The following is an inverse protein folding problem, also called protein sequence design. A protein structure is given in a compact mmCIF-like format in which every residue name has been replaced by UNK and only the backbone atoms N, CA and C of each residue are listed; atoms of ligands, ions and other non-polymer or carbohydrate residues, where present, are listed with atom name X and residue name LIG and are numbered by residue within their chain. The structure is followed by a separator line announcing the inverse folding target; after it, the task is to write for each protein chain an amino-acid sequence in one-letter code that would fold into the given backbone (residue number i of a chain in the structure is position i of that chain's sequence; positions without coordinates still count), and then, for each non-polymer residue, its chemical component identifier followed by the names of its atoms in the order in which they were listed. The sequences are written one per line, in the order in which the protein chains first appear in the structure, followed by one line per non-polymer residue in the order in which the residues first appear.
data_IF_870027557763
#
_entry.id   IF_870027557763
#
_cell.length_a   1.000
_cell.length_b   1.000
_cell.length_c   1.000
_cell.angle_alpha   90.00
_cell.angle_beta   90.00
_cell.angle_gamma   90.00
#
_symmetry.space_group_name_H-M   'P 1'
#
loop_
_entity.id
_entity.type
_entity.pdbx_description
1 polymer ?
#
# COMPACT_ATOMS: atom_id res chain seq x y z
N UNK A 1 -15.25 57.17 32.91
CA UNK A 1 -15.41 55.92 32.12
C UNK A 1 -14.75 54.57 32.16
N UNK A 2 -15.98 53.55 32.55
CA UNK A 2 -15.46 52.39 32.81
C UNK A 2 -15.10 51.71 31.46
N UNK A 3 -14.57 50.80 31.02
CA UNK A 3 -14.75 49.71 30.19
C UNK A 3 -13.31 48.72 30.11
N UNK A 4 -13.27 47.38 30.45
CA UNK A 4 -12.74 46.73 30.28
C UNK A 4 -12.34 46.04 29.51
N UNK A 5 -11.83 44.72 28.84
CA UNK A 5 -11.43 43.48 27.84
C UNK A 5 -9.88 43.30 27.73
N UNK A 6 -9.34 42.31 28.53
CA UNK A 6 -9.39 41.07 28.21
C UNK A 6 -8.69 40.29 27.25
N UNK A 7 -7.67 40.22 27.20
CA UNK A 7 -7.55 38.31 26.65
C UNK A 7 -7.49 38.44 24.65
N UNK A 8 -6.12 38.31 24.77
CA UNK A 8 -5.66 36.88 24.01
C UNK A 8 -3.98 36.82 23.43
N UNK A 9 -3.60 35.65 24.45
CA UNK A 9 -2.46 35.09 24.22
C UNK A 9 -2.86 34.04 23.05
N UNK A 10 -2.07 34.37 22.03
CA UNK A 10 -1.76 32.94 20.99
C UNK A 10 -0.88 32.18 21.38
N UNK A 11 -0.78 31.17 21.77
CA UNK A 11 -0.77 29.65 22.53
C UNK A 11 0.35 29.47 21.40
N UNK A 12 2.06 29.36 21.98
CA UNK A 12 2.96 28.79 21.13
C UNK A 12 2.35 27.13 20.27
N UNK A 13 2.15 27.13 19.48
CA UNK A 13 2.36 25.30 19.05
C UNK A 13 3.44 24.32 19.09
N UNK A 14 3.80 24.55 20.49
CA UNK A 14 4.94 23.19 20.05
C UNK A 14 4.97 21.77 19.34
N UNK A 15 4.96 21.54 18.67
CA UNK A 15 5.50 20.81 17.90
C UNK A 15 5.91 19.74 18.10
N UNK A 16 5.60 18.93 19.49
CA UNK A 16 6.80 18.18 19.65
C UNK A 16 6.43 16.66 19.06
N UNK A 17 7.63 16.35 17.53
CA UNK A 17 7.69 14.77 17.42
C UNK A 17 6.59 13.59 18.48
N UNK A 18 5.62 13.15 17.88
CA UNK A 18 5.00 11.96 18.15
C UNK A 18 5.97 10.81 17.69
N UNK A 19 6.77 10.39 18.55
CA UNK A 19 7.87 8.82 18.74
C UNK A 19 6.47 7.65 18.55
N UNK A 20 6.02 7.21 17.63
CA UNK A 20 5.77 6.00 17.78
C UNK A 20 5.87 4.62 17.78
N UNK A 21 6.36 4.87 19.55
CA UNK A 21 6.79 3.23 20.24
C UNK A 21 5.14 1.95 20.45
N UNK A 22 5.85 0.90 19.72
CA UNK A 22 4.84 -0.10 20.41
C UNK A 22 3.89 -0.55 19.94
N UNK A 23 4.07 -1.57 19.23
CA UNK A 23 3.14 -2.70 19.54
C UNK A 23 3.80 -4.35 19.37
N UNK A 24 4.18 -4.78 20.21
CA UNK A 24 4.78 -6.10 20.04
C UNK A 24 3.49 -6.91 20.31
N UNK A 25 2.89 -7.58 18.90
CA UNK A 25 2.03 -8.49 18.98
C UNK A 25 2.12 -9.98 19.35
N UNK A 26 1.95 -10.36 21.00
CA UNK A 26 2.10 -11.16 21.26
C UNK A 26 0.04 -11.69 21.01
N UNK A 27 0.38 -12.64 19.89
CA UNK A 27 -1.15 -13.47 19.37
C UNK A 27 -1.05 -14.14 20.61
N UNK A 28 -1.66 -14.57 21.28
CA UNK A 28 -1.93 -15.75 22.02
C UNK A 28 -2.69 -16.67 21.27
N UNK A 29 -2.54 -18.20 21.88
CA UNK A 29 -2.60 -18.92 20.75
C UNK A 29 -3.79 -19.64 21.58
N UNK A 30 -5.64 -19.33 21.12
CA UNK A 30 -6.57 -19.61 21.55
C UNK A 30 -6.97 -21.05 20.94
N UNK A 31 -6.54 -21.99 21.45
CA UNK A 31 -7.31 -23.52 21.14
C UNK A 31 -8.49 -23.32 21.06
N UNK A 32 -9.09 -23.36 19.72
CA UNK A 32 -10.74 -23.46 19.82
C UNK A 32 -10.54 -25.24 19.82
N UNK A 33 -10.93 -25.80 21.06
CA UNK A 33 -11.42 -27.28 21.37
C UNK A 33 -12.86 -27.00 20.89
N UNK A 34 -12.94 -27.40 19.80
CA UNK A 34 -14.70 -28.07 19.16
C UNK A 34 -14.76 -29.23 19.73
N UNK A 35 -15.22 -29.44 21.22
CA UNK A 35 -16.21 -30.71 21.66
C UNK A 35 -17.42 -30.79 20.79
N UNK A 36 -17.77 -31.76 20.04
CA UNK A 36 -18.58 -31.88 19.08
C UNK A 36 -19.11 -33.18 19.61
N UNK A 37 -19.72 -32.89 21.65
CA UNK A 37 -20.69 -34.26 21.72
C UNK A 37 -21.64 -34.60 20.48
N UNK A 38 -22.03 -34.85 19.88
CA UNK A 38 -23.41 -35.51 18.88
C UNK A 38 -23.60 -36.90 19.50
N UNK A 39 -24.70 -37.40 20.18
CA UNK A 39 -25.40 -38.25 20.55
C UNK A 39 -25.52 -39.32 19.33
N UNK A 40 -25.72 -40.54 19.25
CA UNK A 40 -25.65 -41.53 18.35
C UNK A 40 -27.31 -41.78 19.18
N UNK A 41 -28.37 -41.11 18.22
CA UNK A 41 -29.63 -42.17 18.72
C UNK A 41 -29.78 -43.22 17.94
N UNK A 42 -30.27 -44.32 18.35
CA UNK A 42 -30.27 -45.50 18.25
C UNK A 42 -31.52 -45.43 16.91
N UNK A 43 -31.45 -46.00 15.69
CA UNK A 43 -32.44 -46.97 15.32
C UNK A 43 -32.71 -48.46 16.13
N UNK A 44 -33.78 -48.88 16.97
CA UNK A 44 -34.19 -49.97 17.45
C UNK A 44 -34.40 -50.60 15.67
N UNK A 45 -33.58 -51.84 15.22
CA UNK A 45 -34.61 -52.47 14.50
C UNK A 45 -34.48 -54.25 14.81
N UNK A 46 -35.72 -54.36 15.37
CA UNK A 46 -35.94 -55.57 15.30
C UNK A 46 -35.26 -56.76 14.91
N UNK A 47 -34.37 -57.51 15.51
CA UNK A 47 -34.33 -58.36 15.10
C UNK A 47 -35.35 -59.45 15.83
N UNK A 48 -36.03 -60.09 15.91
CA UNK A 48 -37.02 -61.46 16.24
C UNK A 48 -36.64 -62.74 15.94
N UNK A 49 -35.13 -62.66 16.93
CA UNK A 49 -35.05 -63.73 16.80
C UNK A 49 -35.92 -64.96 17.51
N UNK A 50 -37.05 -65.53 16.58
CA UNK A 50 -38.04 -66.50 17.06
C UNK A 50 -37.95 -67.39 17.80
N UNK A 51 -37.70 -67.39 19.03
CA UNK A 51 -37.13 -68.59 20.15
C UNK A 51 -38.47 -69.41 20.41
N UNK A 52 -38.45 -70.35 18.93
CA UNK A 52 -39.68 -71.44 19.15
C UNK A 52 -39.00 -72.51 20.32
N UNK A 53 -39.95 -73.00 20.82
CA UNK A 53 -39.97 -73.93 22.03
C UNK A 53 -38.91 -74.72 22.69
N UNK A 54 -38.54 -73.99 23.65
CA UNK A 54 -38.02 -74.80 25.14
C UNK A 54 -38.90 -76.13 25.25
N UNK A 55 -38.82 -77.26 24.58
CA UNK A 55 -38.94 -78.39 24.90
C UNK A 55 -37.54 -79.58 25.30
N UNK A 56 -37.16 -79.10 26.79
CA UNK A 56 -35.97 -79.85 27.63
C UNK A 56 -35.18 -81.29 27.11
N UNK A 57 -33.95 -81.04 26.30
CA UNK A 57 -33.36 -82.48 26.48
C UNK A 57 -31.68 -82.18 26.71
N UNK A 58 -30.71 -82.55 27.49
CA UNK A 58 -29.58 -82.88 27.57
C UNK A 58 -28.61 -81.88 27.78
N UNK A 59 -27.33 -82.25 28.37
CA UNK A 59 -26.01 -81.97 28.19
C UNK A 59 -25.57 -81.82 27.42
N UNK A 60 -24.96 -80.93 26.48
CA UNK A 60 -23.68 -80.70 25.18
C UNK A 60 -23.02 -80.09 25.71
N UNK A 61 -21.30 -80.58 25.79
CA UNK A 61 -20.33 -79.74 25.71
C UNK A 61 -19.82 -79.04 24.44
N UNK A 62 -21.04 -77.88 24.10
CA UNK A 62 -20.75 -76.90 23.50
C UNK A 62 -20.76 -75.52 23.41
N UNK A 63 -20.99 -75.20 24.77
CA UNK A 63 -21.09 -74.38 25.77
C UNK A 63 -20.04 -73.14 25.75
N UNK A 64 -18.62 -73.88 25.63
CA UNK A 64 -17.54 -73.78 26.08
C UNK A 64 -16.91 -72.80 24.48
N UNK A 65 -17.10 -74.01 23.38
CA UNK A 65 -16.70 -73.56 22.14
C UNK A 65 -17.29 -72.54 21.49
N UNK A 66 -18.75 -72.43 21.65
CA UNK A 66 -19.42 -71.05 21.39
C UNK A 66 -19.29 -70.27 21.73
N UNK A 67 -19.11 -69.60 23.54
CA UNK A 67 -18.06 -68.72 24.04
C UNK A 67 -16.60 -68.50 23.65
N UNK A 68 -16.29 -69.08 23.38
CA UNK A 68 -14.71 -68.94 23.00
C UNK A 68 -14.58 -68.35 21.45
N UNK A 69 -15.76 -68.48 20.57
CA UNK A 69 -15.55 -67.98 19.22
C UNK A 69 -16.39 -66.86 20.00
N UNK A 70 -17.22 -66.18 20.34
CA UNK A 70 -17.84 -65.50 20.48
C UNK A 70 -16.93 -63.96 21.22
N UNK A 71 -16.10 -64.50 21.83
CA UNK A 71 -14.95 -64.00 22.91
C UNK A 71 -14.37 -63.21 22.07
N UNK A 72 -13.51 -64.49 20.71
CA UNK A 72 -12.84 -64.33 19.48
C UNK A 72 -13.58 -63.06 18.44
N UNK A 73 -14.24 -62.96 17.81
CA UNK A 73 -15.27 -62.23 17.34
C UNK A 73 -15.31 -60.30 18.07
N UNK A 74 -15.66 -60.44 19.23
CA UNK A 74 -15.51 -59.21 19.97
C UNK A 74 -14.32 -58.85 20.09
N UNK A 75 -12.95 -59.31 20.26
CA UNK A 75 -12.05 -59.11 20.53
C UNK A 75 -11.38 -58.46 19.20
N UNK A 76 -11.55 -59.32 18.02
CA UNK A 76 -11.26 -58.63 16.51
C UNK A 76 -12.50 -57.25 16.24
N UNK A 77 -13.66 -57.35 16.47
CA UNK A 77 -14.17 -56.24 16.69
C UNK A 77 -13.78 -54.95 16.76
N UNK A 78 -12.91 -54.98 18.28
CA UNK A 78 -12.33 -54.40 19.11
C UNK A 78 -11.09 -53.91 18.73
N UNK A 79 -10.05 -54.23 17.92
CA UNK A 79 -9.31 -54.30 17.07
C UNK A 79 -9.61 -53.90 15.93
N UNK A 80 -9.99 -53.70 15.07
CA UNK A 80 -10.80 -52.70 14.14
C UNK A 80 -11.17 -51.91 13.98
N UNK A 81 -11.74 -51.58 15.08
CA UNK A 81 -12.63 -50.16 15.70
C UNK A 81 -11.12 -49.08 16.35
N UNK A 82 -10.75 -49.93 17.14
CA UNK A 82 -9.03 -48.91 17.52
C UNK A 82 -8.33 -48.42 16.36
N UNK A 83 -8.10 -49.94 15.36
CA UNK A 83 -7.42 -49.08 14.31
C UNK A 83 -7.89 -48.13 13.29
N UNK A 84 -9.50 -48.27 13.36
CA UNK A 84 -10.10 -47.23 12.85
C UNK A 84 -10.25 -45.59 13.34
N UNK A 85 -10.16 -45.51 14.35
CA UNK A 85 -9.98 -44.33 15.24
C UNK A 85 -8.89 -43.54 14.97
N UNK A 86 -7.66 -44.50 14.84
CA UNK A 86 -6.25 -44.05 14.77
C UNK A 86 -6.15 -43.70 13.44
N UNK A 87 -6.79 -44.32 12.57
CA UNK A 87 -6.60 -43.79 11.10
C UNK A 87 -7.59 -42.45 11.05
N UNK A 88 -8.20 -42.40 11.51
CA UNK A 88 -9.50 -41.01 11.55
C UNK A 88 -8.62 -39.83 12.50
N UNK A 89 -8.08 -40.24 13.48
CA UNK A 89 -7.04 -39.10 13.83
C UNK A 89 -5.95 -38.81 13.20
N UNK A 90 -5.28 -39.69 12.98
CA UNK A 90 -3.77 -39.23 12.26
C UNK A 90 -4.55 -38.28 10.51
N UNK A 91 -5.79 -38.56 10.16
CA UNK A 91 -6.26 -38.10 8.93
C UNK A 91 -6.58 -36.70 9.49
N UNK A 92 -7.22 -35.93 10.63
CA UNK A 92 -7.79 -35.41 11.16
C UNK A 92 -6.56 -34.56 11.59
N UNK A 93 -5.27 -34.91 11.86
CA UNK A 93 -4.30 -34.01 12.70
C UNK A 93 -3.21 -33.87 11.34
N UNK A 94 -3.49 -34.09 10.28
CA UNK A 94 -2.46 -33.82 9.07
C UNK A 94 -3.63 -32.95 8.13
N UNK A 95 -4.72 -33.03 8.51
CA UNK A 95 -5.85 -31.94 7.56
C UNK A 95 -5.74 -30.74 8.70
N UNK A 96 -5.82 -30.79 9.84
CA UNK A 96 -5.50 -29.68 10.62
C UNK A 96 -3.94 -29.32 10.52
N UNK A 97 -2.94 -30.07 10.25
CA UNK A 97 -1.54 -29.01 10.13
C UNK A 97 -1.91 -28.42 8.70
N UNK A 98 -2.27 -28.69 7.23
CA UNK A 98 -2.49 -28.83 6.31
C UNK A 98 -3.62 -26.94 6.75
N UNK A 99 -4.27 -27.54 6.80
CA UNK A 99 -5.04 -25.99 7.08
C UNK A 99 -4.21 -24.81 8.15
N UNK A 100 -3.25 -25.26 8.78
CA UNK A 100 -2.27 -24.40 10.20
C UNK A 100 -1.58 -23.66 8.74
N UNK A 101 -0.77 -24.46 7.52
CA UNK A 101 0.04 -24.23 6.63
C UNK A 101 -0.31 -23.36 5.93
N UNK A 102 -1.80 -23.28 5.34
CA UNK A 102 -2.13 -22.56 4.71
C UNK A 102 -2.46 -21.55 5.10
N UNK A 103 -3.44 -21.14 6.21
CA UNK A 103 -3.43 -20.08 7.22
C UNK A 103 -2.14 -19.23 7.20
N UNK A 104 -1.39 -20.00 7.59
CA UNK A 104 0.31 -19.29 7.40
C UNK A 104 0.87 -18.63 6.78
N UNK A 105 0.92 -19.28 5.25
CA UNK A 105 1.14 -18.86 4.14
C UNK A 105 -0.04 -17.36 3.28
N UNK A 106 -1.31 -17.90 3.84
CA UNK A 106 -1.89 -16.59 3.46
C UNK A 106 -1.72 -15.24 4.58
N UNK A 107 -1.63 -15.60 5.67
CA UNK A 107 -1.12 -14.54 6.66
C UNK A 107 -0.14 -13.62 6.17
N UNK A 108 0.94 -14.91 5.96
CA UNK A 108 2.30 -14.10 5.60
C UNK A 108 2.46 -13.22 4.08
N UNK A 109 1.87 -14.20 3.03
CA UNK A 109 1.18 -13.29 2.07
C UNK A 109 0.63 -12.17 2.16
N UNK A 110 -0.56 -11.61 2.92
CA UNK A 110 -0.99 -10.59 3.58
C UNK A 110 -0.61 -9.21 4.03
N UNK A 111 0.63 -9.90 4.86
CA UNK A 111 1.82 -9.01 5.74
C UNK A 111 2.61 -8.32 4.51
N UNK A 112 3.18 -9.08 3.57
CA UNK A 112 3.83 -8.54 2.52
C UNK A 112 3.04 -7.69 1.76
N UNK A 113 1.73 -8.02 0.90
CA UNK A 113 1.19 -6.74 0.59
C UNK A 113 0.69 -5.92 1.66
N UNK A 114 0.66 -5.94 2.56
CA UNK A 114 0.22 -4.82 3.58
C UNK A 114 1.85 -3.63 3.78
N UNK A 115 2.95 -4.56 3.52
CA UNK A 115 4.32 -3.96 3.54
C UNK A 115 4.72 -2.99 2.67
N UNK A 116 4.03 -3.91 1.47
CA UNK A 116 4.96 -3.12 -0.11
C UNK A 116 3.95 -1.70 -0.19
N UNK A 117 2.48 -1.86 0.66
CA UNK A 117 1.09 -1.08 0.38
C UNK A 117 2.18 0.28 1.05
N UNK A 118 2.21 0.15 2.17
CA UNK A 118 2.69 0.95 3.34
C UNK A 118 4.21 1.72 2.79
N UNK A 119 5.09 0.71 2.17
CA UNK A 119 6.25 1.68 1.66
C UNK A 119 5.81 2.27 0.27
N UNK A 120 5.20 1.92 -0.72
CA UNK A 120 4.82 2.62 -1.81
C UNK A 120 4.16 3.96 -1.39
N UNK A 121 3.02 4.13 -0.40
CA UNK A 121 1.99 4.90 0.23
C UNK A 121 3.34 5.97 0.63
N UNK A 122 4.25 5.51 1.31
CA UNK A 122 5.37 6.19 2.75
C UNK A 122 6.54 7.09 1.08
N UNK A 123 6.60 6.52 0.42
CA UNK A 123 7.57 6.54 -0.83
C UNK A 123 6.04 7.98 -1.66
N UNK A 124 5.45 8.40 -1.84
CA UNK A 124 4.05 8.97 -2.45
C UNK A 124 4.03 10.06 -1.38
N UNK A 125 4.20 10.16 -0.75
CA UNK A 125 3.79 11.25 0.92
C UNK A 125 5.28 11.66 0.67
N UNK A 126 6.61 11.48 0.94
CA UNK A 126 7.81 11.56 0.83
C UNK A 126 8.06 12.85 -0.81
N UNK A 127 7.55 12.25 -1.33
CA UNK A 127 7.12 13.13 -2.76
C UNK A 127 6.38 14.35 -2.86
N UNK A 128 4.93 14.02 -2.73
CA UNK A 128 4.14 15.26 -1.78
C UNK A 128 4.75 16.27 -1.38
N UNK A 129 5.20 15.72 -0.33
CA UNK A 129 6.24 16.99 0.78
C UNK A 129 7.51 17.37 -0.18
N UNK A 130 8.07 16.86 -0.49
CA UNK A 130 8.70 17.72 -1.52
C UNK A 130 8.64 17.99 -2.43
N UNK A 131 7.29 18.07 -3.55
CA UNK A 131 6.93 18.89 -4.39
C UNK A 131 6.31 20.33 -4.16
N UNK A 132 5.65 20.02 -2.41
CA UNK A 132 5.03 21.18 -1.82
C UNK A 132 6.55 21.83 -1.42
N UNK A 133 7.38 21.49 -0.94
CA UNK A 133 8.40 22.36 -0.27
C UNK A 133 9.27 23.00 -1.81
N UNK A 134 9.16 22.43 -2.96
CA UNK A 134 9.83 22.94 -4.01
C UNK A 134 8.67 24.48 -4.43
N UNK A 135 7.72 23.90 -4.38
CA UNK A 135 6.28 24.86 -5.26
C UNK A 135 6.56 26.08 -3.93
N UNK A 136 6.70 26.12 -2.66
CA UNK A 136 6.73 27.26 -1.75
C UNK A 136 8.02 28.09 -2.24
N UNK A 137 8.86 27.58 -2.61
CA UNK A 137 10.35 28.38 -2.51
C UNK A 137 10.16 28.78 -4.18
N UNK A 138 9.20 28.26 -5.33
CA UNK A 138 8.74 28.81 -6.05
C UNK A 138 7.86 30.08 -6.76
N UNK A 139 7.32 30.28 -5.64
CA UNK A 139 6.16 31.46 -5.59
C UNK A 139 6.29 32.29 -6.85
N UNK A 140 5.58 32.44 -7.72
CA UNK A 140 6.00 33.48 -8.35
C UNK A 140 5.11 34.67 -8.13
N UNK A 141 3.80 34.42 -7.01
CA UNK A 141 3.26 35.75 -6.82
C UNK A 141 4.15 36.53 -5.85
N UNK A 142 5.42 36.45 -5.60
CA UNK A 142 6.05 37.02 -4.74
C UNK A 142 6.81 38.34 -5.91
N UNK A 143 6.74 38.29 -6.84
CA UNK A 143 7.45 38.93 -8.20
C UNK A 143 6.32 39.82 -8.58
N UNK A 144 6.62 41.59 -8.40
CA UNK A 144 5.74 42.66 -8.90
C UNK A 144 5.53 42.76 -10.49
N UNK A 145 4.80 42.41 -10.99
CA UNK A 145 4.37 42.42 -12.37
C UNK A 145 4.24 43.59 -12.83
N UNK A 146 5.70 43.54 -13.99
CA UNK A 146 5.67 44.83 -14.80
C UNK A 146 5.57 44.77 -16.46
N UNK A 147 5.31 45.98 -17.36
CA UNK A 147 5.11 46.19 -19.02
C UNK A 147 5.79 45.35 -19.44
N UNK A 148 6.96 44.97 -18.82
CA UNK A 148 8.23 44.41 -19.25
C UNK A 148 9.17 44.21 -18.65
N UNK A 149 10.10 43.25 -19.30
CA UNK A 149 11.45 43.03 -17.94
C UNK A 149 12.55 42.72 -19.07
N UNK A 150 13.59 43.02 -18.80
CA UNK A 150 14.83 43.11 -19.30
C UNK A 150 15.30 41.60 -18.96
N UNK A 151 16.33 40.88 -19.39
CA UNK A 151 16.75 39.52 -19.71
C UNK A 151 17.89 39.44 -18.64
N UNK A 152 18.22 40.71 -18.17
CA UNK A 152 19.30 40.15 -16.65
C UNK A 152 17.91 40.45 -15.32
N UNK A 153 16.54 41.06 -15.15
CA UNK A 153 15.16 40.81 -14.32
C UNK A 153 15.14 39.73 -14.58
N UNK A 154 15.05 38.89 -15.92
CA UNK A 154 14.44 37.76 -15.79
C UNK A 154 15.75 36.41 -15.33
N UNK A 155 16.45 36.50 -15.51
CA UNK A 155 17.88 35.74 -15.27
C UNK A 155 17.47 36.18 -13.06
N UNK A 156 17.55 37.50 -13.54
CA UNK A 156 17.51 37.54 -11.30
C UNK A 156 16.50 36.83 -10.92
N UNK A 157 14.83 36.81 -11.50
CA UNK A 157 13.89 36.23 -11.26
C UNK A 157 14.40 34.58 -11.33
N UNK A 158 15.26 33.99 -12.13
CA UNK A 158 15.59 32.51 -12.35
C UNK A 158 16.14 32.36 -11.12
N UNK A 159 17.60 32.80 -10.76
CA UNK A 159 18.20 33.32 -9.61
C UNK A 159 17.34 32.89 -8.44
N UNK A 160 16.14 33.09 -8.01
CA UNK A 160 15.38 33.25 -6.81
C UNK A 160 14.54 32.12 -6.83
N UNK A 161 14.08 31.66 -8.18
CA UNK A 161 13.17 30.67 -8.21
C UNK A 161 13.98 29.34 -8.16
N UNK A 162 14.54 29.27 -8.62
CA UNK A 162 15.30 27.91 -9.26
C UNK A 162 16.99 27.72 -8.07
N UNK A 163 16.38 26.22 -7.25
CA UNK A 163 17.49 25.95 -6.69
C UNK A 163 18.62 25.95 -7.24
N UNK A 164 19.90 26.71 -6.54
CA UNK A 164 21.30 27.17 -6.83
C UNK A 164 21.93 26.16 -8.06
N UNK A 165 21.83 24.56 -7.09
CA UNK A 165 22.20 23.83 -7.60
C UNK A 165 21.62 23.52 -9.17
N UNK A 166 20.80 23.50 -9.38
CA UNK A 166 19.81 23.07 -10.33
C UNK A 166 20.29 24.61 -12.17
N UNK A 167 20.04 25.67 -11.19
CA UNK A 167 20.06 26.85 -11.95
C UNK A 167 20.89 27.12 -13.23
N UNK A 168 22.39 26.20 -13.12
CA UNK A 168 23.34 26.25 -14.47
C UNK A 168 22.69 25.25 -15.97
N UNK A 169 21.51 24.54 -15.36
CA UNK A 169 21.32 23.18 -16.09
C UNK A 169 19.95 24.10 -16.50
N UNK A 170 19.40 24.56 -15.76
CA UNK A 170 17.96 25.45 -16.30
C UNK A 170 18.26 26.48 -17.02
N UNK A 171 19.21 27.44 -17.09
CA UNK A 171 19.92 28.32 -17.68
C UNK A 171 20.15 28.03 -19.29
N UNK A 172 21.16 26.57 -19.28
CA UNK A 172 21.27 26.40 -20.70
C UNK A 172 20.15 26.25 -21.49
N UNK A 173 18.80 25.49 -20.61
CA UNK A 173 17.74 24.88 -21.38
C UNK A 173 17.40 26.69 -21.73
N UNK A 174 17.09 27.24 -21.16
CA UNK A 174 15.82 28.45 -21.56
C UNK A 174 17.06 29.26 -22.18
N UNK A 175 18.37 29.10 -22.53
CA UNK A 175 19.49 29.95 -23.64
C UNK A 175 18.84 29.19 -24.75
N UNK A 176 19.10 28.42 -24.75
CA UNK A 176 18.41 27.30 -26.07
C UNK A 176 17.89 27.78 -26.54
N UNK A 177 16.61 27.67 -25.76
CA UNK A 177 15.24 28.02 -26.27
C UNK A 177 14.68 29.40 -26.44
N UNK A 178 15.02 30.30 -25.91
CA UNK A 178 14.74 31.50 -26.42
C UNK A 178 15.61 32.31 -26.10
N UNK A 179 16.97 32.21 -25.64
CA UNK A 179 17.97 33.07 -25.13
C UNK A 179 17.28 34.20 -24.44
N UNK A 180 16.30 33.72 -23.85
CA UNK A 180 15.58 34.48 -22.31
C UNK A 180 15.04 35.60 -22.63
N UNK A 181 14.16 35.02 -23.79
CA UNK A 181 13.25 36.44 -24.32
C UNK A 181 12.03 35.82 -23.97
N UNK A 182 11.40 35.90 -22.83
CA UNK A 182 10.09 35.58 -22.51
C UNK A 182 8.59 35.72 -23.10
N UNK A 183 8.93 36.36 -24.06
CA UNK A 183 7.89 36.23 -25.01
C UNK A 183 8.75 36.13 -26.67
N UNK A 184 9.30 34.94 -26.42
CA UNK A 184 9.98 34.35 -27.61
C UNK A 184 8.71 33.27 -28.15
N UNK A 185 8.75 33.47 -29.91
CA UNK A 185 7.70 32.68 -30.16
C UNK A 185 7.92 32.12 -31.71
N UNK A 186 7.80 30.80 -31.61
CA UNK A 186 8.11 30.28 -33.14
C UNK A 186 6.58 30.24 -33.83
N UNK A 187 6.74 30.40 -35.11
CA UNK A 187 5.58 30.90 -36.13
C UNK A 187 5.53 29.70 -36.16
N UNK A 188 6.70 28.48 -36.62
CA UNK A 188 5.84 27.53 -37.15
C UNK A 188 5.56 26.25 -36.23
N UNK A 189 5.89 26.40 -35.20
CA UNK A 189 5.62 25.40 -34.02
C UNK A 189 4.85 26.00 -33.54
N UNK A 190 4.30 27.15 -33.36
CA UNK A 190 3.81 27.78 -31.88
C UNK A 190 4.41 27.39 -30.18
N UNK A 191 5.11 27.17 -30.35
CA UNK A 191 6.77 27.02 -29.01
C UNK A 191 6.38 28.67 -28.69
N UNK A 192 5.95 28.50 -27.10
CA UNK A 192 5.76 30.27 -26.28
C UNK A 192 7.02 30.40 -25.98
N UNK A 193 7.62 31.50 -25.22
CA UNK A 193 8.12 32.30 -24.06
C UNK A 193 9.47 31.00 -23.39
N UNK A 194 10.00 31.47 -22.05
CA UNK A 194 11.33 31.37 -21.84
C UNK A 194 11.63 29.51 -22.16
N UNK A 195 10.48 29.13 -22.45
CA UNK A 195 11.14 27.36 -21.96
C UNK A 195 10.10 26.57 -23.37
N UNK A 196 9.65 28.06 -24.80
CA UNK A 196 8.79 27.21 -25.53
C UNK A 196 8.14 26.12 -25.25
N UNK A 197 7.31 26.31 -24.98
CA UNK A 197 5.89 25.62 -24.14
C UNK A 197 4.87 25.13 -25.75
N UNK A 198 4.47 23.80 -25.85
CA UNK A 198 3.88 23.57 -27.34
C UNK A 198 2.54 23.34 -26.79
N UNK A 199 1.46 23.56 -26.40
CA UNK A 199 0.82 25.07 -27.01
C UNK A 199 1.06 25.84 -25.82
N UNK A 200 1.92 26.99 -25.46
CA UNK A 200 2.32 27.75 -24.98
C UNK A 200 1.16 28.28 -23.56
N UNK A 201 0.22 28.02 -23.76
CA UNK A 201 -1.09 27.96 -23.15
C UNK A 201 -1.35 26.63 -21.76
N UNK A 202 -0.38 25.96 -22.29
CA UNK A 202 -0.36 24.90 -20.98
C UNK A 202 0.51 25.67 -19.64
N UNK A 203 1.10 26.60 -20.02
CA UNK A 203 1.39 27.12 -18.75
C UNK A 203 0.67 28.38 -18.25
N UNK A 204 -0.93 28.44 -18.58
CA UNK A 204 -1.75 28.86 -17.28
C UNK A 204 -2.47 28.03 -16.58
N UNK A 205 -1.38 26.53 -16.38
CA UNK A 205 -1.81 25.99 -14.76
C UNK A 205 -0.69 26.64 -13.64
N UNK A 206 0.02 27.66 -14.31
CA UNK A 206 1.32 28.02 -13.03
C UNK A 206 0.76 29.51 -12.55
N UNK A 207 -0.35 30.27 -14.09
CA UNK A 207 -0.75 31.37 -13.46
C UNK A 207 -1.53 32.02 -14.84
N UNK A 208 -2.15 32.87 -14.52
CA UNK A 208 -2.82 33.58 -15.80
C UNK A 208 -2.46 34.56 -16.34
N UNK A 209 -1.66 35.00 -15.86
CA UNK A 209 -0.45 35.96 -16.36
C UNK A 209 0.35 35.30 -17.45
N UNK A 210 0.42 34.06 -17.59
CA UNK A 210 1.24 33.24 -18.02
C UNK A 210 2.00 33.73 -19.52
N UNK A 211 1.30 34.41 -20.63
CA UNK A 211 2.06 35.28 -21.27
C UNK A 211 2.76 36.42 -21.30
N UNK A 212 2.61 37.27 -20.24
CA UNK A 212 3.42 38.46 -20.28
C UNK A 212 4.10 38.34 -18.93
N UNK A 213 3.91 37.22 -17.97
CA UNK A 213 5.07 36.89 -16.57
C UNK A 213 5.90 35.94 -16.21
N UNK A 214 7.10 36.43 -16.76
CA UNK A 214 8.60 35.68 -16.95
C UNK A 214 8.30 34.75 -15.52
N UNK A 215 7.96 35.03 -14.20
CA UNK A 215 7.97 34.33 -13.25
C UNK A 215 7.01 32.90 -13.57
N UNK A 216 5.90 33.55 -13.98
CA UNK A 216 4.75 32.31 -14.14
C UNK A 216 5.62 31.57 -15.04
N UNK A 217 6.30 31.39 -16.51
CA UNK A 217 7.12 30.91 -17.29
C UNK A 217 7.72 30.02 -16.32
N UNK A 218 8.94 30.62 -15.59
CA UNK A 218 9.70 30.10 -14.54
C UNK A 218 9.07 29.27 -14.17
N UNK A 219 7.99 29.47 -13.41
CA UNK A 219 7.56 28.46 -12.54
C UNK A 219 6.82 26.74 -13.30
N UNK A 220 6.37 27.49 -14.35
CA UNK A 220 5.72 26.21 -15.17
C UNK A 220 7.35 25.15 -16.14
N UNK A 221 7.85 26.03 -16.31
CA UNK A 221 8.95 25.36 -16.59
C UNK A 221 9.77 24.35 -15.74
N UNK A 222 9.97 24.90 -14.02
CA UNK A 222 10.42 23.90 -13.53
C UNK A 222 9.77 23.17 -13.14
N UNK A 223 8.13 22.94 -13.01
CA UNK A 223 7.71 21.99 -12.78
C UNK A 223 7.05 21.27 -14.01
N UNK A 224 7.68 21.09 -15.18
CA UNK A 224 7.61 20.46 -16.10
C UNK A 224 8.87 19.31 -16.12
N UNK A 225 9.95 20.52 -16.07
CA UNK A 225 11.27 19.35 -15.90
C UNK A 225 11.49 18.86 -14.95
N UNK A 226 10.70 18.69 -13.60
CA UNK A 226 10.35 18.27 -12.55
C UNK A 226 9.67 17.02 -12.82
N UNK A 227 8.46 16.91 -13.32
CA UNK A 227 7.68 15.95 -13.59
C UNK A 227 7.98 15.00 -14.59
N UNK A 228 8.63 15.72 -15.99
CA UNK A 228 9.63 14.85 -17.07
C UNK A 228 10.74 14.21 -17.22
N UNK A 229 11.37 14.84 -16.26
CA UNK A 229 12.89 15.08 -15.57
C UNK A 229 13.51 14.87 -14.38
N UNK A 230 12.86 14.63 -13.50
CA UNK A 230 13.08 14.63 -12.12
C UNK A 230 13.57 16.05 -11.68
N UNK A 231 14.33 16.46 -12.80
CA UNK A 231 15.07 17.90 -12.65
C UNK A 231 15.52 18.85 -13.48
N UNK A 232 15.68 20.20 -13.60
CA UNK A 232 16.33 20.91 -14.60
C UNK A 232 17.42 20.43 -14.74
N UNK A 233 18.41 19.68 -14.28
CA UNK A 233 19.79 18.89 -14.79
C UNK A 233 19.74 17.57 -15.28
N UNK A 234 17.96 17.05 -14.81
CA UNK A 234 17.82 15.53 -15.95
C UNK A 234 17.23 16.25 -17.04
N UNK A 235 16.54 17.66 -16.73
CA UNK A 235 16.04 17.50 -18.41
C UNK A 235 17.32 18.03 -19.20
N UNK A 236 18.45 18.84 -18.50
CA UNK A 236 19.70 19.33 -19.55
C UNK A 236 20.51 18.03 -20.23
N UNK A 237 20.63 17.37 -18.84
CA UNK A 237 21.35 16.08 -19.70
C UNK A 237 20.38 15.12 -20.93
N UNK A 238 19.17 14.98 -20.66
CA UNK A 238 18.18 14.51 -21.63
C UNK A 238 18.47 15.36 -22.81
N UNK A 239 18.49 16.62 -23.40
CA UNK A 239 18.90 17.56 -24.51
C UNK A 239 20.09 17.37 -24.83
N UNK A 240 20.77 17.06 -23.95
CA UNK A 240 22.40 16.99 -24.48
C UNK A 240 22.57 15.37 -25.17
N UNK A 241 21.65 14.51 -24.88
CA UNK A 241 21.38 13.36 -25.50
C UNK A 241 20.62 13.70 -26.57
N UNK A 242 19.60 14.26 -26.98
CA UNK A 242 18.30 14.20 -27.98
C UNK A 242 18.47 15.50 -28.75
N UNK A 243 18.73 16.29 -28.17
CA UNK A 243 18.58 18.19 -29.29
C UNK A 243 17.19 18.66 -29.08
N UNK A 244 16.29 18.06 -27.93
CA UNK A 244 14.99 18.46 -27.39
C UNK A 244 14.77 17.79 -26.34
N UNK A 245 13.98 18.69 -25.31
CA UNK A 245 13.40 18.34 -23.79
C UNK A 245 11.64 19.05 -23.85
#
# INVERSE_FOLDING_TARGET
MRTTLEGNRVSRISVRGFAVASATAVTTVGAVVGVASGGAQQPANDFEAAAGEATLLADIPAGQQAQVQTASLAQQAAAQSIAADAVTKKAVEEAARKAAAEAATEKKAAAEKAAEQAEREAKERKEAEEKASRSETRDATSFATQSSYTVAQVQAMARQMVPADQFQCFSNIVNHESTWNYRASNPSSGAYGLVQALPGSKMASAGADWQTNPATQIKWGLNYMDQRYGSPCGAWSFWQANNWY
#
